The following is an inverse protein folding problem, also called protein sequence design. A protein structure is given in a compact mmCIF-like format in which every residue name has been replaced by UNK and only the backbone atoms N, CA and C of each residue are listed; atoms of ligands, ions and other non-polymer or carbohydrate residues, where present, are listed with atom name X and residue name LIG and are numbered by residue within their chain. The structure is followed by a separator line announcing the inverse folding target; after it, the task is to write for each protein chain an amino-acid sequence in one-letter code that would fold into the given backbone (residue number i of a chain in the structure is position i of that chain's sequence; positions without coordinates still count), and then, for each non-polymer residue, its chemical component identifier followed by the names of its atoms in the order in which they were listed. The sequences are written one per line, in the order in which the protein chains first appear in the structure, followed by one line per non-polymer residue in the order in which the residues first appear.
data_IF_195850207080
#
_entry.id   IF_195850207080
#
_cell.length_a   1.000
_cell.length_b   1.000
_cell.length_c   1.000
_cell.angle_alpha   90.00
_cell.angle_beta   90.00
_cell.angle_gamma   90.00
#
_symmetry.space_group_name_H-M   'P 1'
#
loop_
_entity.id
_entity.type
_entity.pdbx_description
1 polymer ?
#
# COMPACT_ATOMS: atom_id res chain seq x y z
N UNK A 1 -38.63 30.89 42.29
CA UNK A 1 -38.46 29.92 40.78
C UNK A 1 -37.26 30.36 40.58
N UNK A 2 -36.21 29.16 40.62
CA UNK A 2 -35.23 29.46 39.01
C UNK A 2 -34.64 28.76 39.01
N UNK A 3 -35.36 28.01 37.80
CA UNK A 3 -34.67 27.00 36.86
C UNK A 3 -33.49 26.78 35.95
N UNK A 4 -32.37 26.62 36.84
CA UNK A 4 -30.93 26.24 36.44
C UNK A 4 -31.28 25.51 34.95
N UNK A 5 -31.41 25.91 33.93
CA UNK A 5 -31.04 25.45 33.01
C UNK A 5 -29.63 24.93 32.92
N UNK A 6 -29.34 23.65 33.75
CA UNK A 6 -27.94 23.14 33.38
C UNK A 6 -27.91 23.16 31.85
N UNK A 7 -27.07 23.66 31.19
CA UNK A 7 -26.74 24.05 29.85
C UNK A 7 -26.05 22.17 29.34
N UNK A 8 -26.82 21.47 28.79
CA UNK A 8 -26.25 20.38 28.45
C UNK A 8 -25.21 20.56 27.48
N UNK A 9 -24.20 20.52 27.93
CA UNK A 9 -23.22 20.65 27.20
C UNK A 9 -22.96 19.55 25.64
N UNK A 10 -23.58 19.47 24.81
CA UNK A 10 -23.32 18.20 23.47
C UNK A 10 -22.18 18.07 23.36
N UNK A 11 -21.73 16.63 23.30
CA UNK A 11 -20.76 15.83 23.07
C UNK A 11 -20.33 16.14 21.78
N UNK A 12 -18.67 15.55 21.89
CA UNK A 12 -17.98 15.95 20.61
C UNK A 12 -18.64 15.71 19.39
N UNK A 13 -19.06 14.64 19.74
CA UNK A 13 -19.74 13.70 18.38
C UNK A 13 -21.43 14.27 17.84
N UNK A 14 -21.85 14.66 18.86
CA UNK A 14 -23.01 15.31 18.33
C UNK A 14 -22.78 16.58 17.68
N UNK A 15 -21.63 17.67 18.17
CA UNK A 15 -21.25 18.74 17.68
C UNK A 15 -20.63 18.50 16.26
N UNK A 16 -20.48 17.20 15.74
CA UNK A 16 -19.88 16.75 14.60
C UNK A 16 -20.83 16.30 13.97
N UNK A 17 -21.95 15.71 14.13
CA UNK A 17 -23.15 15.23 13.66
C UNK A 17 -22.87 13.68 13.60
N UNK A 18 -22.28 12.95 14.22
CA UNK A 18 -21.18 11.53 14.22
C UNK A 18 -21.65 10.47 15.40
N UNK A 19 -21.97 9.49 14.80
CA UNK A 19 -22.27 8.07 15.90
C UNK A 19 -21.17 8.48 16.46
N UNK A 20 -20.84 7.69 17.54
CA UNK A 20 -19.69 7.63 18.91
C UNK A 20 -19.10 6.15 18.09
N UNK A 21 -19.53 5.30 17.35
CA UNK A 21 -18.90 4.37 16.58
C UNK A 21 -18.22 4.71 15.19
N UNK A 22 -17.89 5.76 15.07
CA UNK A 22 -17.85 6.51 14.01
C UNK A 22 -16.28 6.37 13.49
N UNK A 23 -15.44 6.06 12.50
CA UNK A 23 -14.11 5.67 12.38
C UNK A 23 -13.36 7.05 12.20
N UNK A 24 -12.16 6.75 12.67
CA UNK A 24 -11.17 8.16 12.66
C UNK A 24 -11.21 9.05 10.96
N UNK A 25 -11.20 8.17 9.85
CA UNK A 25 -11.41 8.41 8.82
C UNK A 25 -12.92 9.42 8.66
N UNK A 26 -14.14 8.92 9.15
CA UNK A 26 -15.06 9.25 8.87
C UNK A 26 -14.99 10.77 10.11
N UNK A 27 -14.44 10.11 11.32
CA UNK A 27 -14.30 11.79 11.58
C UNK A 27 -13.37 12.81 10.98
N UNK A 28 -12.47 12.99 10.45
CA UNK A 28 -11.67 13.47 9.45
C UNK A 28 -12.49 14.22 8.54
N UNK A 29 -13.05 13.32 7.65
CA UNK A 29 -13.98 13.50 6.30
C UNK A 29 -14.85 15.04 6.98
N UNK A 30 -15.84 14.09 8.05
CA UNK A 30 -17.23 14.90 8.13
C UNK A 30 -16.48 16.40 9.03
N UNK A 31 -15.03 16.43 9.34
CA UNK A 31 -14.59 17.67 9.74
C UNK A 31 -14.28 18.32 8.96
N UNK A 32 -13.84 18.07 7.82
CA UNK A 32 -13.35 18.81 6.52
C UNK A 32 -14.57 19.69 5.89
N UNK A 33 -15.44 18.69 5.51
CA UNK A 33 -16.95 19.04 5.41
C UNK A 33 -17.93 20.32 5.89
N UNK A 34 -17.67 20.12 7.38
CA UNK A 34 -18.34 21.08 8.78
C UNK A 34 -17.43 22.50 8.32
N UNK A 35 -15.93 22.70 8.19
CA UNK A 35 -15.09 24.01 8.38
C UNK A 35 -15.45 24.53 6.83
N UNK A 36 -15.71 23.61 5.63
CA UNK A 36 -15.65 24.39 4.65
C UNK A 36 -16.77 25.17 4.61
N UNK A 37 -18.12 24.58 5.29
CA UNK A 37 -19.30 25.05 5.44
C UNK A 37 -20.12 26.70 6.75
N UNK A 38 -18.52 26.50 7.36
CA UNK A 38 -18.87 27.17 8.47
C UNK A 38 -17.28 28.36 8.23
N UNK A 39 -16.37 28.11 7.37
CA UNK A 39 -15.71 28.90 7.02
C UNK A 39 -15.90 30.74 7.15
N UNK A 40 -15.86 31.32 7.57
CA UNK A 40 -16.20 32.49 7.51
C UNK A 40 -15.53 33.73 5.86
N UNK A 41 -14.80 33.01 5.21
CA UNK A 41 -14.65 33.40 3.98
C UNK A 41 -15.76 33.05 2.72
N UNK A 42 -16.16 31.90 3.37
CA UNK A 42 -17.57 31.15 2.51
C UNK A 42 -18.70 31.95 2.58
N UNK A 43 -18.62 32.14 4.13
CA UNK A 43 -20.11 32.77 4.02
C UNK A 43 -19.94 34.23 4.05
N UNK A 44 -20.18 34.89 3.56
CA UNK A 44 -20.03 36.43 2.89
C UNK A 44 -20.83 37.92 4.08
N UNK A 45 -21.37 36.77 5.21
CA UNK A 45 -21.71 37.64 6.29
C UNK A 45 -20.34 36.79 7.78
N UNK A 46 -19.84 37.85 7.85
CA UNK A 46 -19.55 37.91 9.11
C UNK A 46 -20.26 38.10 10.74
N UNK A 47 -21.07 36.53 10.79
CA UNK A 47 -21.68 36.44 11.34
C UNK A 47 -20.97 36.09 12.70
N UNK A 48 -20.56 36.87 13.53
CA UNK A 48 -20.23 36.50 14.94
C UNK A 48 -20.32 35.23 15.72
N UNK A 49 -21.21 33.82 15.01
CA UNK A 49 -22.07 33.22 15.31
C UNK A 49 -20.83 32.07 14.53
N UNK A 50 -20.75 32.43 13.13
CA UNK A 50 -20.13 31.54 12.42
C UNK A 50 -18.68 31.06 13.13
N UNK A 51 -17.82 31.98 13.53
CA UNK A 51 -16.47 31.57 14.39
C UNK A 51 -16.47 30.99 15.07
N UNK A 52 -17.90 31.17 15.97
CA UNK A 52 -18.03 30.56 17.56
C UNK A 52 -18.52 28.79 17.08
N UNK A 53 -18.88 28.72 16.24
CA UNK A 53 -19.26 27.29 15.46
C UNK A 53 -18.22 26.93 14.76
N UNK A 54 -16.98 28.02 14.19
CA UNK A 54 -15.85 27.04 13.88
C UNK A 54 -15.00 26.64 14.92
N UNK A 55 -15.18 26.95 15.63
CA UNK A 55 -14.21 27.18 17.23
C UNK A 55 -14.82 25.59 17.92
N UNK A 56 -16.14 25.46 18.02
CA UNK A 56 -17.02 24.66 18.53
C UNK A 56 -16.10 22.97 17.56
N UNK A 57 -16.66 23.30 16.53
CA UNK A 57 -16.28 21.85 15.65
C UNK A 57 -14.70 21.38 15.56
N UNK A 58 -13.70 22.83 15.54
CA UNK A 58 -12.41 22.37 16.25
C UNK A 58 -11.82 21.99 17.12
N UNK A 59 -12.48 22.06 18.42
CA UNK A 59 -12.81 21.66 19.78
C UNK A 59 -12.99 20.38 19.77
N UNK A 60 -14.12 20.09 19.47
CA UNK A 60 -14.69 18.71 19.28
C UNK A 60 -13.91 17.73 18.92
N UNK A 61 -13.58 18.09 17.48
CA UNK A 61 -12.34 17.47 16.30
C UNK A 61 -11.15 16.96 17.34
N UNK A 62 -10.46 17.88 17.69
CA UNK A 62 -9.43 17.82 18.37
C UNK A 62 -9.52 17.11 20.14
N UNK A 63 -10.60 17.31 20.73
CA UNK A 63 -10.88 16.60 21.27
C UNK A 63 -11.16 14.95 21.34
N UNK A 64 -12.07 14.74 20.54
CA UNK A 64 -11.57 13.10 19.90
C UNK A 64 -10.18 12.68 19.40
N UNK A 65 -9.52 13.36 18.60
CA UNK A 65 -8.29 12.89 18.43
C UNK A 65 -6.73 12.66 19.36
N UNK A 66 -7.33 13.25 20.42
CA UNK A 66 -6.19 12.74 21.56
C UNK A 66 -6.87 12.35 22.41
N UNK A 67 -8.15 11.64 22.79
CA UNK A 67 -8.32 10.73 23.63
C UNK A 67 -8.15 9.48 22.88
N UNK A 68 -7.83 8.74 24.04
CA UNK A 68 -8.07 7.16 23.77
C UNK A 68 -9.35 6.63 23.18
N UNK A 69 -9.22 5.66 22.06
CA UNK A 69 -10.65 4.89 21.79
C UNK A 69 -11.24 4.80 23.09
N UNK A 70 -12.37 4.83 23.18
CA UNK A 70 -13.20 4.33 23.77
C UNK A 70 -13.98 2.79 23.19
N UNK A 71 -13.10 2.07 24.35
CA UNK A 71 -13.40 0.40 24.58
C UNK A 71 -15.15 -0.12 24.63
N UNK A 72 -15.91 0.71 25.32
CA UNK A 72 -17.00 0.28 25.35
C UNK A 72 -17.75 -0.03 23.89
N UNK A 73 -17.17 1.10 22.86
CA UNK A 73 -17.94 0.75 21.38
C UNK A 73 -17.42 -0.37 21.19
N UNK A 74 -15.94 -0.64 21.32
CA UNK A 74 -15.60 -1.67 20.31
C UNK A 74 -15.77 -3.34 21.15
N UNK A 75 -17.17 -3.68 20.62
CA UNK A 75 -17.39 -4.95 21.30
C UNK A 75 -17.17 -5.49 19.89
N UNK A 76 -17.60 -7.42 20.54
CA UNK A 76 -17.58 -8.65 19.39
C UNK A 76 -18.17 -8.20 18.07
N UNK A 77 -19.86 -7.96 18.40
CA UNK A 77 -20.96 -7.45 17.57
C UNK A 77 -20.32 -6.58 16.42
N UNK A 78 -19.82 -5.71 16.85
CA UNK A 78 -19.57 -4.28 15.91
C UNK A 78 -18.13 -4.65 14.94
N UNK A 79 -17.50 -5.84 15.31
CA UNK A 79 -16.30 -6.47 14.83
C UNK A 79 -16.54 -7.60 13.43
N UNK A 80 -18.27 -8.00 14.24
CA UNK A 80 -18.71 -9.12 13.04
C UNK A 80 -19.36 -8.46 12.22
N UNK A 81 -19.33 -7.24 12.34
CA UNK A 81 -19.87 -6.38 11.12
C UNK A 81 -18.94 -5.85 10.09
N UNK A 82 -17.95 -5.26 10.63
CA UNK A 82 -16.48 -5.20 9.66
C UNK A 82 -15.68 -5.00 10.38
N UNK A 83 -15.03 -6.25 10.53
CA UNK A 83 -13.54 -6.84 10.90
C UNK A 83 -12.54 -5.80 11.13
N UNK A 84 -12.24 -5.73 9.32
CA UNK A 84 -11.10 -4.92 9.07
C UNK A 84 -11.35 -3.45 9.20
N UNK A 85 -12.54 -2.96 9.20
CA UNK A 85 -12.80 -1.16 9.23
C UNK A 85 -11.87 -1.55 10.68
N UNK A 86 -12.71 -2.30 11.51
CA UNK A 86 -12.81 -1.49 12.95
C UNK A 86 -11.61 -1.60 13.85
N UNK A 87 -11.31 -2.78 13.13
CA UNK A 87 -9.89 -3.55 13.98
C UNK A 87 -8.88 -2.59 13.44
N UNK A 88 -8.50 -2.07 12.28
CA UNK A 88 -7.48 -1.09 11.35
C UNK A 88 -8.18 0.33 12.31
N UNK A 89 -9.06 0.65 12.15
CA UNK A 89 -9.58 2.23 13.39
C UNK A 89 -8.85 2.04 14.70
N UNK A 90 -9.58 0.80 15.46
CA UNK A 90 -8.76 0.70 16.26
C UNK A 90 -7.50 0.74 17.12
N UNK A 91 -6.92 -0.23 16.36
CA UNK A 91 -5.49 -0.12 16.66
C UNK A 91 -4.52 1.14 16.22
N UNK A 92 -5.13 1.83 14.70
CA UNK A 92 -4.79 3.34 14.39
C UNK A 92 -4.41 3.94 15.91
N UNK A 93 -5.97 4.11 16.46
CA UNK A 93 -6.09 5.25 17.22
C UNK A 93 -5.25 4.52 18.43
N UNK A 94 -5.10 3.36 18.96
CA UNK A 94 -4.37 3.28 20.07
C UNK A 94 -2.76 3.80 19.57
N UNK A 95 -2.70 3.61 18.33
CA UNK A 95 -0.96 3.85 17.97
C UNK A 95 -0.81 5.22 18.17
N UNK A 96 -1.75 5.86 17.53
CA UNK A 96 -1.22 7.61 17.92
C UNK A 96 -1.73 8.26 19.22
N UNK A 97 -2.59 7.54 20.06
CA UNK A 97 -3.11 7.84 20.90
C UNK A 97 -1.42 7.48 21.82
N UNK A 98 -0.97 6.45 22.06
CA UNK A 98 0.51 5.92 22.64
C UNK A 98 1.50 6.58 21.45
N UNK A 99 1.76 7.48 20.76
CA UNK A 99 2.79 7.70 19.70
C UNK A 99 4.16 6.59 19.69
N UNK A 100 3.10 5.69 19.61
CA UNK A 100 3.94 4.65 18.46
C UNK A 100 4.74 4.51 17.20
N UNK A 101 5.86 4.60 16.96
CA UNK A 101 6.14 4.94 15.84
C UNK A 101 6.24 3.54 14.64
N UNK A 102 5.64 3.76 13.79
CA UNK A 102 5.48 2.74 12.84
C UNK A 102 5.03 1.11 13.40
N UNK A 103 4.18 1.48 14.04
CA UNK A 103 3.36 0.52 14.90
C UNK A 103 3.03 -0.54 13.52
N UNK A 104 2.27 -1.99 13.78
CA UNK A 104 2.20 -3.15 12.78
C UNK A 104 0.86 -2.39 12.29
N UNK A 105 0.51 -2.42 11.28
CA UNK A 105 -1.21 -2.26 10.48
C UNK A 105 -1.79 -3.46 10.56
N UNK A 106 -2.80 -3.76 11.03
CA UNK A 106 -4.01 -4.77 10.89
C UNK A 106 -4.20 -5.63 9.40
N UNK A 107 -3.64 -4.92 8.60
CA UNK A 107 -4.00 -4.70 6.94
C UNK A 107 -2.78 -5.48 6.39
N UNK A 108 -1.81 -5.42 7.21
CA UNK A 108 -0.57 -5.49 6.53
C UNK A 108 -0.42 -6.92 6.50
N UNK A 109 0.53 -7.51 5.27
CA UNK A 109 0.54 -8.96 4.56
C UNK A 109 1.51 -9.57 6.09
N UNK A 110 1.90 -8.93 7.44
CA UNK A 110 2.61 -9.53 7.98
C UNK A 110 1.94 -9.42 9.79
N UNK A 111 1.01 -10.17 9.25
CA UNK A 111 -0.51 -10.31 10.68
C UNK A 111 0.37 -10.75 11.81
N UNK A 112 0.90 -11.45 11.70
CA UNK A 112 1.31 -12.29 13.00
C UNK A 112 1.96 -11.40 13.84
N UNK A 113 3.29 -10.68 13.35
CA UNK A 113 3.74 -9.32 13.71
C UNK A 113 2.72 -8.37 15.07
N UNK A 114 1.67 -7.79 14.14
CA UNK A 114 0.93 -7.24 14.33
C UNK A 114 0.27 -8.05 16.00
N UNK A 115 -0.19 -9.41 16.10
CA UNK A 115 -0.61 -9.65 16.99
C UNK A 115 0.58 -9.94 17.99
N UNK A 116 1.75 -10.23 17.74
CA UNK A 116 2.31 -10.20 19.00
C UNK A 116 2.80 -8.78 19.32
N UNK A 117 2.46 -7.88 18.97
CA UNK A 117 2.76 -6.50 19.48
C UNK A 117 1.35 -6.33 20.00
N UNK A 118 0.08 -6.51 19.95
CA UNK A 118 -0.71 -6.02 19.99
C UNK A 118 -1.28 -6.90 21.40
N UNK A 119 -1.35 -8.62 21.47
CA UNK A 119 -1.74 -9.28 22.42
C UNK A 119 -0.31 -9.54 23.31
N UNK A 120 0.27 -8.46 24.23
CA UNK A 120 1.53 -8.51 24.75
C UNK A 120 1.72 -6.35 25.14
N UNK A 121 1.05 -6.00 24.23
CA UNK A 121 0.55 -4.54 24.61
C UNK A 121 0.95 -3.97 25.90
N UNK A 122 2.26 -3.32 25.79
CA UNK A 122 2.64 -2.42 26.83
C UNK A 122 2.79 -1.06 26.71
N UNK A 123 2.25 0.40 26.90
CA UNK A 123 2.21 2.12 26.53
C UNK A 123 3.56 2.25 27.53
N UNK A 124 4.09 3.00 26.97
CA UNK A 124 5.40 3.72 27.34
C UNK A 124 4.73 5.12 27.78
N UNK A 125 3.60 5.46 27.75
CA UNK A 125 2.90 6.73 27.48
C UNK A 125 2.39 6.82 29.29
N UNK A 126 2.62 8.12 29.53
CA UNK A 126 2.03 8.56 30.72
C UNK A 126 0.53 8.61 31.09
N UNK A 127 0.20 8.49 32.19
CA UNK A 127 -1.07 8.07 32.97
C UNK A 127 -1.07 8.84 34.09
N UNK A 128 -2.30 9.57 34.94
CA UNK A 128 -2.62 10.06 36.31
C UNK A 128 -2.14 9.35 37.21
N UNK A 129 -2.68 7.71 37.14
CA UNK A 129 -2.59 6.39 37.71
C UNK A 129 -1.79 5.31 37.14
N UNK A 130 -1.06 4.33 37.67
CA UNK A 130 -0.70 2.76 36.83
C UNK A 130 -2.11 2.13 36.86
N UNK A 131 -2.87 1.75 37.84
CA UNK A 131 -4.50 1.33 37.66
C UNK A 131 -4.56 1.75 36.07
N UNK A 132 -4.85 3.08 35.96
CA UNK A 132 -5.63 4.01 34.49
C UNK A 132 -4.46 3.05 33.15
N UNK A 133 -3.44 3.43 33.63
CA UNK A 133 -2.30 2.43 32.69
C UNK A 133 -2.67 0.84 32.04
N UNK A 134 -2.64 0.55 33.42
CA UNK A 134 -2.64 -0.96 33.90
C UNK A 134 -4.35 -1.70 32.90
N UNK A 135 -5.11 -0.47 33.54
CA UNK A 135 -6.55 -1.13 32.60
C UNK A 135 -6.64 -0.53 31.02
N UNK A 136 -6.23 0.23 30.99
CA UNK A 136 -5.89 0.56 29.46
C UNK A 136 -4.70 -0.25 28.52
N UNK A 137 -3.86 -1.02 29.15
CA UNK A 137 -3.11 -1.73 27.94
C UNK A 137 -4.27 -3.21 28.78
N UNK A 138 -4.87 -3.58 29.69
CA UNK A 138 -5.71 -4.78 30.01
C UNK A 138 -6.75 -4.89 28.48
N UNK A 139 -7.65 -3.85 28.53
CA UNK A 139 -8.55 -3.50 27.35
C UNK A 139 -8.07 -3.45 26.10
N UNK A 140 -6.79 -2.59 25.54
CA UNK A 140 -5.94 -3.43 24.23
C UNK A 140 -6.12 -4.95 24.31
N UNK A 141 -5.22 -5.15 24.92
CA UNK A 141 -5.07 -6.67 24.47
C UNK A 141 -6.38 -7.48 24.92
N UNK A 142 -7.29 -7.06 25.71
CA UNK A 142 -8.66 -7.83 25.41
C UNK A 142 -9.29 -8.18 23.64
N UNK A 143 -9.59 -6.81 23.89
CA UNK A 143 -9.99 -6.63 21.98
C UNK A 143 -8.71 -6.96 20.51
N UNK A 144 -7.09 -7.43 21.25
CA UNK A 144 -6.83 -8.06 20.03
C UNK A 144 -6.89 -9.29 20.42
N UNK A 145 -7.51 -10.14 21.47
CA UNK A 145 -7.65 -11.38 21.38
C UNK A 145 -9.12 -11.42 20.55
N UNK A 146 -9.88 -10.84 20.87
CA UNK A 146 -11.67 -10.89 20.21
C UNK A 146 -11.13 -10.62 18.25
N UNK A 147 -10.22 -9.68 18.49
CA UNK A 147 -9.95 -9.53 16.36
C UNK A 147 -9.23 -10.58 16.41
N UNK A 148 -8.17 -11.52 16.94
CA UNK A 148 -7.65 -12.76 16.82
C UNK A 148 -8.76 -13.69 16.55
N UNK A 149 -9.83 -13.89 17.72
CA UNK A 149 -10.84 -14.90 17.13
C UNK A 149 -11.31 -14.82 15.83
N UNK A 150 -11.98 -13.98 15.77
CA UNK A 150 -12.85 -13.62 14.34
C UNK A 150 -11.46 -13.44 13.30
N UNK A 151 -10.39 -12.97 13.22
CA UNK A 151 -9.37 -13.08 11.91
C UNK A 151 -9.45 -14.66 11.36
N UNK A 152 -10.18 -14.95 10.28
CA UNK A 152 -10.07 -15.90 9.94
C UNK A 152 -7.87 -16.33 8.99
N UNK A 153 -7.68 -15.17 8.90
CA UNK A 153 -5.90 -15.53 8.93
C UNK A 153 -5.33 -16.00 9.65
N UNK A 154 -5.45 -15.41 11.07
CA UNK A 154 -5.06 -16.10 12.25
C UNK A 154 -5.41 -17.38 12.75
N UNK A 155 -6.87 -18.09 12.29
CA UNK A 155 -7.09 -19.07 12.29
C UNK A 155 -7.33 -20.39 11.79
N UNK A 156 -5.48 -20.51 11.03
CA UNK A 156 -5.22 -21.63 9.84
C UNK A 156 -4.21 -22.27 10.43
N UNK A 157 -4.41 -22.18 11.95
CA UNK A 157 -3.46 -23.15 12.61
C UNK A 157 -4.45 -24.17 12.99
N UNK A 158 -5.34 -23.66 13.17
CA UNK A 158 -6.61 -25.43 13.88
C UNK A 158 -7.62 -26.01 12.52
N UNK A 159 -7.04 -25.85 11.01
CA UNK A 159 -7.12 -26.71 10.20
C UNK A 159 -5.79 -27.76 10.72
N UNK A 160 -6.21 -28.66 11.27
CA UNK A 160 -5.05 -29.72 11.27
C UNK A 160 -4.83 -30.64 9.88
N UNK A 161 -3.57 -30.05 10.02
CA UNK A 161 -2.98 -30.88 8.78
C UNK A 161 -2.95 -32.73 9.32
N UNK A 162 -3.88 -32.50 8.23
CA UNK A 162 -4.00 -34.51 7.68
C UNK A 162 -2.57 -34.27 7.15
N UNK A 163 -1.75 -34.84 7.47
CA UNK A 163 -0.42 -35.22 6.46
C UNK A 163 -0.94 -35.85 4.96
N UNK A 164 -1.39 -34.87 4.30
CA UNK A 164 -1.92 -34.84 2.68
C UNK A 164 -0.33 -35.58 2.26
N UNK A 165 -0.43 -37.23 1.99
CA UNK A 165 0.43 -38.05 1.49
C UNK A 165 0.62 -37.53 0.05
N UNK A 166 1.03 -36.86 -0.87
CA UNK A 166 1.30 -36.25 -1.88
C UNK A 166 0.94 -37.36 -2.90
N UNK A 167 -0.68 -37.80 -2.99
CA UNK A 167 -0.88 -38.83 -4.71
C UNK A 167 -0.69 -38.25 -5.28
N UNK A 168 -0.62 -38.78 -6.55
CA UNK A 168 -0.31 -37.79 -8.01
C UNK A 168 -1.51 -37.61 -8.52
N UNK A 169 -1.97 -36.49 -8.50
CA UNK A 169 -3.33 -36.06 -9.17
C UNK A 169 -2.71 -35.09 -10.14
N UNK A 170 -2.29 -35.29 -11.60
CA UNK A 170 -1.92 -34.48 -12.54
C UNK A 170 -2.49 -32.64 -12.38
N UNK A 171 -1.90 -32.18 -11.98
CA UNK A 171 -2.26 -30.73 -12.33
C UNK A 171 -1.44 -30.33 -13.76
N UNK A 172 -2.72 -30.43 -14.63
CA UNK A 172 -2.56 -29.63 -16.10
C UNK A 172 -2.07 -28.35 -15.81
N UNK A 173 -0.40 -28.51 -15.83
CA UNK A 173 0.32 -27.37 -15.73
C UNK A 173 -0.17 -26.34 -17.00
N UNK A 174 -0.88 -25.60 -17.01
CA UNK A 174 -1.20 -24.79 -18.22
C UNK A 174 0.74 -23.97 -18.88
N UNK A 175 0.98 -25.04 -19.96
CA UNK A 175 1.89 -24.60 -20.70
C UNK A 175 2.24 -23.62 -21.12
N UNK A 176 3.21 -22.69 -19.93
CA UNK A 176 3.83 -21.45 -20.31
C UNK A 176 4.48 -21.07 -22.08
N UNK A 177 3.22 -21.09 -23.16
CA UNK A 177 4.30 -20.87 -24.22
C UNK A 177 4.79 -19.56 -24.40
N UNK A 178 5.87 -19.52 -24.50
CA UNK A 178 6.94 -18.50 -25.07
C UNK A 178 6.83 -18.09 -26.50
N UNK A 179 6.29 -17.56 -27.09
CA UNK A 179 6.70 -17.20 -28.46
C UNK A 179 8.70 -17.29 -28.38
N UNK A 180 9.35 -16.44 -27.93
CA UNK A 180 10.50 -16.30 -28.20
C UNK A 180 11.62 -17.20 -27.01
N UNK A 181 12.40 -17.67 -27.31
CA UNK A 181 13.35 -18.35 -26.32
C UNK A 181 14.73 -18.68 -26.66
N UNK A 182 15.56 -18.74 -25.84
CA UNK A 182 16.92 -18.57 -25.80
C UNK A 182 17.38 -20.19 -25.49
N UNK A 183 17.90 -20.95 -26.28
CA UNK A 183 18.34 -22.40 -26.08
C UNK A 183 19.41 -22.54 -25.70
N UNK A 184 20.54 -21.12 -25.43
CA UNK A 184 21.98 -21.37 -24.79
C UNK A 184 21.42 -21.03 -23.03
N UNK A 185 20.36 -20.46 -22.72
CA UNK A 185 19.99 -19.97 -21.21
C UNK A 185 19.09 -20.53 -20.33
N UNK A 186 18.10 -21.28 -21.75
CA UNK A 186 16.54 -22.05 -20.69
C UNK A 186 16.11 -21.20 -20.53
N UNK A 187 15.40 -19.61 -21.17
CA UNK A 187 14.70 -18.42 -21.00
C UNK A 187 13.83 -18.44 -22.05
N UNK A 188 12.47 -18.72 -21.29
CA UNK A 188 11.53 -17.82 -22.24
C UNK A 188 11.36 -16.39 -22.23
N UNK A 189 10.58 -15.71 -23.60
CA UNK A 189 10.16 -14.32 -23.78
C UNK A 189 9.24 -14.17 -24.15
N UNK A 190 8.73 -12.77 -23.54
CA UNK A 190 7.02 -12.59 -24.27
C UNK A 190 7.30 -11.37 -25.37
N UNK A 191 8.43 -11.17 -25.39
CA UNK A 191 8.82 -10.08 -26.72
C UNK A 191 9.85 -10.23 -27.36
N UNK A 192 10.05 -10.05 -28.25
CA UNK A 192 11.07 -9.70 -29.45
C UNK A 192 12.13 -8.88 -28.71
N UNK A 193 11.45 -7.86 -27.84
CA UNK A 193 12.76 -6.51 -27.60
C UNK A 193 13.04 -7.80 -26.09
N UNK A 194 12.76 -8.48 -25.18
CA UNK A 194 13.38 -9.04 -23.90
C UNK A 194 14.20 -10.16 -24.64
N UNK A 195 14.04 -10.34 -25.79
CA UNK A 195 15.04 -11.85 -26.07
C UNK A 195 16.20 -10.84 -27.23
N UNK A 196 15.92 -9.57 -27.21
CA UNK A 196 16.91 -9.17 -27.77
C UNK A 196 17.78 -8.48 -27.01
N UNK A 197 17.39 -8.31 -25.87
CA UNK A 197 18.12 -7.28 -25.10
C UNK A 197 18.96 -8.51 -24.31
N UNK A 198 18.08 -9.75 -24.01
CA UNK A 198 18.84 -10.95 -23.70
C UNK A 198 20.45 -10.96 -24.35
N UNK A 199 20.09 -11.57 -25.69
CA UNK A 199 21.35 -11.57 -26.63
C UNK A 199 21.94 -10.82 -26.30
N UNK A 200 22.28 -9.41 -25.77
CA UNK A 200 22.78 -7.95 -26.06
C UNK A 200 23.68 -8.08 -24.21
N UNK A 201 23.12 -8.96 -23.74
CA UNK A 201 23.30 -9.46 -22.04
C UNK A 201 24.62 -9.42 -21.82
N UNK A 202 25.09 -9.11 -20.50
CA UNK A 202 26.27 -10.03 -20.25
C UNK A 202 27.03 -11.32 -19.94
N UNK A 203 25.85 -11.65 -19.52
CA UNK A 203 24.98 -12.96 -18.43
C UNK A 203 24.84 -13.74 -20.30
N UNK A 204 24.70 -13.78 -21.04
CA UNK A 204 24.19 -14.09 -22.25
C UNK A 204 25.48 -14.83 -22.60
N UNK A 205 26.36 -13.43 -23.09
CA UNK A 205 27.84 -13.37 -23.84
C UNK A 205 28.80 -14.44 -23.03
N UNK A 206 28.50 -14.47 -21.90
CA UNK A 206 29.29 -15.28 -21.03
C UNK A 206 29.53 -16.42 -21.30
N UNK A 207 28.25 -16.96 -21.57
CA UNK A 207 27.31 -18.28 -21.33
C UNK A 207 27.96 -18.71 -23.06
N UNK A 208 27.56 -17.86 -24.32
CA UNK A 208 27.86 -17.83 -25.51
C UNK A 208 29.58 -18.58 -25.72
N UNK A 209 30.22 -17.58 -25.01
CA UNK A 209 31.52 -17.64 -25.27
C UNK A 209 31.94 -18.81 -24.73
N UNK A 210 31.55 -19.75 -23.80
CA UNK A 210 32.23 -21.26 -23.40
C UNK A 210 31.89 -22.14 -24.65
N UNK A 211 30.69 -21.79 -25.63
CA UNK A 211 30.09 -22.47 -26.23
C UNK A 211 30.25 -22.54 -27.96
N UNK A 212 31.23 -21.07 -28.57
CA UNK A 212 31.46 -20.65 -29.68
C UNK A 212 32.75 -19.53 -29.64
N UNK A 213 33.77 -19.85 -30.54
CA UNK A 213 34.79 -19.45 -30.58
C UNK A 213 34.89 -18.13 -31.27
N UNK A 214 33.53 -17.16 -32.01
CA UNK A 214 33.32 -16.19 -32.43
C UNK A 214 31.72 -15.86 -31.62
N UNK A 215 31.87 -15.49 -30.28
CA UNK A 215 30.54 -15.25 -29.12
C UNK A 215 30.00 -13.98 -29.80
N UNK A 216 30.63 -13.32 -30.72
CA UNK A 216 30.11 -11.72 -31.02
C UNK A 216 29.06 -11.73 -32.49
N UNK A 217 29.72 -12.30 -33.35
CA UNK A 217 29.34 -12.73 -34.79
C UNK A 217 27.95 -13.65 -34.33
N UNK A 218 27.98 -14.89 -33.46
CA UNK A 218 27.21 -15.48 -32.74
C UNK A 218 25.97 -14.61 -32.36
N UNK A 219 26.25 -14.11 -31.69
CA UNK A 219 25.35 -13.04 -31.00
C UNK A 219 24.55 -11.79 -31.89
N UNK A 220 25.05 -11.73 -33.15
CA UNK A 220 25.07 -10.46 -33.96
C UNK A 220 24.01 -11.49 -34.80
N UNK A 221 24.04 -12.47 -35.31
CA UNK A 221 23.44 -13.24 -36.48
C UNK A 221 21.75 -13.98 -35.72
N UNK A 222 22.33 -14.23 -34.29
CA UNK A 222 21.15 -14.51 -33.76
C UNK A 222 19.70 -13.29 -33.27
N UNK A 223 20.35 -12.09 -33.50
CA UNK A 223 20.02 -10.74 -33.21
C UNK A 223 18.92 -11.00 -34.66
N UNK A 224 19.90 -11.01 -35.91
CA UNK A 224 19.74 -10.85 -37.13
C UNK A 224 18.77 -11.28 -37.80
N UNK A 225 18.59 -12.94 -37.55
CA UNK A 225 17.91 -14.14 -37.87
C UNK A 225 16.57 -13.36 -36.88
N UNK A 226 16.10 -13.07 -35.68
CA UNK A 226 15.03 -12.93 -35.19
C UNK A 226 14.30 -11.41 -35.96
N UNK A 227 15.28 -10.29 -36.53
CA UNK A 227 14.85 -9.13 -37.26
C UNK A 227 14.73 -9.69 -38.21
N UNK A 228 14.71 -10.64 -39.34
CA UNK A 228 14.70 -11.17 -40.86
C UNK A 228 13.38 -11.86 -40.73
N UNK A 229 12.53 -12.37 -39.45
CA UNK A 229 11.32 -12.96 -39.55
C UNK A 229 9.91 -12.31 -39.94
N UNK A 230 10.49 -10.93 -40.52
CA UNK A 230 9.22 -10.09 -40.82
C UNK A 230 9.27 -9.97 -42.15
N UNK A 231 9.71 -10.96 -43.04
CA UNK A 231 9.65 -10.83 -44.27
C UNK A 231 8.69 -12.26 -45.18
N UNK A 232 8.26 -12.95 -44.66
CA UNK A 232 7.72 -14.08 -45.46
C UNK A 232 5.98 -14.38 -44.58
N UNK A 233 5.48 -13.96 -44.45
CA UNK A 233 4.35 -14.85 -44.80
C UNK A 233 3.65 -15.97 -45.14
N UNK A 234 3.75 -17.19 -44.44
CA UNK A 234 3.05 -18.19 -45.10
C UNK A 234 1.41 -17.68 -45.26
N UNK A 235 0.68 -17.50 -46.51
CA UNK A 235 -0.55 -17.72 -46.98
C UNK A 235 -1.30 -18.54 -46.17
N UNK A 236 -2.18 -18.16 -45.23
CA UNK A 236 -3.28 -18.97 -44.79
C UNK A 236 -4.84 -18.20 -45.60
N UNK A 237 -5.29 -18.83 -46.92
CA UNK A 237 -6.40 -18.65 -47.61
C UNK A 237 -7.67 -18.55 -46.42
N UNK A 238 -8.91 -17.83 -46.22
CA UNK A 238 -10.19 -18.66 -45.99
C UNK A 238 -10.82 -17.57 -47.87
N UNK A 239 -11.74 -18.39 -48.07
CA UNK A 239 -12.60 -18.66 -48.61
C UNK A 239 -13.56 -17.57 -48.81
N UNK A 240 -13.75 -16.73 -49.27
CA UNK A 240 -15.14 -15.91 -49.68
C UNK A 240 -16.34 -15.72 -49.64
N UNK A 241 -17.40 -14.88 -49.04
CA UNK A 241 -18.36 -14.14 -49.27
C UNK A 241 -19.40 -14.24 -48.40
N UNK A 242 -20.30 -13.91 -47.74
CA UNK A 242 -21.00 -12.90 -48.23
C UNK A 242 -21.47 -11.56 -46.94
N UNK A 243 -21.17 -10.30 -47.58
CA UNK A 243 -22.03 -9.07 -46.78
C UNK A 243 -23.04 -8.85 -47.57
N UNK A 244 -24.31 -8.28 -46.94
CA UNK A 244 -23.98 -7.09 -47.04
C UNK A 244 -24.85 -5.82 -45.92
N UNK A 245 -24.12 -4.91 -45.55
CA UNK A 245 -24.97 -3.66 -45.37
C UNK A 245 -25.94 -3.71 -44.14
N UNK A 246 -25.44 -3.22 -43.10
CA UNK A 246 -25.39 -1.48 -42.97
C UNK A 246 -24.81 -0.87 -41.97
N UNK A 247 -24.96 0.68 -42.43
CA UNK A 247 -24.25 1.86 -41.68
C UNK A 247 -25.09 2.23 -40.73
N UNK A 248 -24.31 3.09 -39.34
CA UNK A 248 -24.76 4.75 -39.08
C UNK A 248 -24.68 4.38 -37.29
N UNK A 249 -23.80 5.33 -37.13
CA UNK A 249 -22.70 6.27 -37.08
C UNK A 249 -22.56 7.07 -35.79
N UNK A 250 -21.05 7.68 -35.78
CA UNK A 250 -20.47 8.37 -34.88
C UNK A 250 -21.08 8.37 -33.12
N UNK A 251 -20.05 8.83 -31.79
CA UNK A 251 -19.26 9.77 -31.99
C UNK A 251 -18.16 9.27 -31.06
N UNK A 252 -16.88 9.71 -30.42
CA UNK A 252 -15.79 9.42 -29.67
C UNK A 252 -16.16 10.39 -28.84
N UNK A 253 -15.73 10.25 -27.66
CA UNK A 253 -15.55 11.84 -26.75
C UNK A 253 -14.36 11.28 -25.56
N UNK A 254 -13.44 11.82 -25.64
CA UNK A 254 -12.12 11.50 -24.98
C UNK A 254 -12.26 12.04 -23.06
N UNK A 255 -12.34 11.99 -22.01
CA UNK A 255 -11.86 12.31 -20.85
C UNK A 255 -11.09 11.95 -19.93
N UNK A 256 -9.85 12.90 -19.86
CA UNK A 256 -9.05 12.60 -19.56
C UNK A 256 -9.15 12.30 -17.96
N UNK A 257 -8.74 11.13 -17.22
CA UNK A 257 -8.72 10.75 -15.68
C UNK A 257 -7.56 11.33 -15.05
N UNK A 258 -7.19 12.49 -13.94
CA UNK A 258 -6.02 12.33 -13.27
C UNK A 258 -5.52 11.20 -12.96
N UNK A 259 -4.27 10.97 -12.98
CA UNK A 259 -3.29 9.96 -12.80
C UNK A 259 -2.30 10.13 -11.40
N UNK A 260 -2.74 9.82 -10.20
CA UNK A 260 -1.23 9.53 -9.37
C UNK A 260 -0.29 9.49 -9.63
N UNK A 261 0.76 10.15 -9.10
CA UNK A 261 2.15 10.12 -9.34
C UNK A 261 2.87 8.88 -8.48
N UNK A 262 3.10 7.59 -9.23
CA UNK A 262 3.29 6.60 -9.07
C UNK A 262 5.14 6.65 -9.29
N UNK A 263 5.65 7.03 -7.63
CA UNK A 263 6.80 7.19 -7.13
C UNK A 263 7.99 6.34 -8.96
N UNK A 264 8.27 7.29 -10.23
CA UNK A 264 9.41 5.98 -10.49
C UNK A 264 10.45 6.18 -9.77
N UNK A 265 11.40 5.18 -8.77
CA UNK A 265 12.48 4.83 -8.67
C UNK A 265 13.24 5.35 -9.76
N UNK A 266 14.42 6.18 -9.30
CA UNK A 266 15.55 7.12 -10.06
C UNK A 266 15.83 5.63 -10.66
N UNK A 267 16.71 5.10 -11.82
CA UNK A 267 18.02 4.34 -12.35
C UNK A 267 18.74 3.92 -11.16
N UNK A 268 19.31 2.74 -11.15
CA UNK A 268 20.54 2.54 -10.35
C UNK A 268 21.95 3.53 -10.51
N UNK A 269 22.24 4.75 -11.60
CA UNK A 269 23.10 4.66 -12.27
C UNK A 269 23.18 6.22 -10.93
N UNK A 270 22.00 6.72 -10.80
CA UNK A 270 22.10 7.89 -10.18
C UNK A 270 21.96 7.74 -8.56
N UNK A 271 21.72 6.77 -7.86
CA UNK A 271 22.02 6.06 -6.57
C UNK A 271 23.13 5.36 -5.96
N UNK A 272 24.12 5.52 -6.87
CA UNK A 272 25.37 4.71 -6.30
C UNK A 272 26.84 5.87 -6.26
N UNK A 273 27.23 5.72 -5.46
CA UNK A 273 28.80 6.63 -4.74
C UNK A 273 29.45 6.33 -5.56
N UNK A 274 30.15 7.20 -6.41
CA UNK A 274 31.22 6.83 -7.65
C UNK A 274 32.40 6.43 -6.79
N UNK A 275 33.02 6.83 -5.69
CA UNK A 275 34.19 6.61 -4.75
C UNK A 275 34.01 4.98 -3.97
N UNK A 276 33.11 4.82 -3.45
CA UNK A 276 33.08 3.56 -2.61
C UNK A 276 31.79 2.08 -3.33
N UNK A 277 31.18 2.70 -4.27
CA UNK A 277 29.90 1.69 -4.91
C UNK A 277 29.04 1.44 -4.24
N UNK A 278 28.47 2.03 -3.25
CA UNK A 278 27.85 1.69 -1.79
C UNK A 278 26.20 2.55 -2.98
N UNK A 279 25.43 1.75 -2.98
CA UNK A 279 24.00 1.94 -3.31
C UNK A 279 23.11 2.51 -2.58
N UNK A 280 22.39 3.20 -2.73
CA UNK A 280 21.27 4.12 -1.47
C UNK A 280 19.90 4.08 -1.97
N UNK A 281 19.18 4.46 -1.31
CA UNK A 281 17.58 4.04 -1.72
C UNK A 281 17.09 5.10 -2.40
N UNK A 282 17.97 6.32 -2.57
CA UNK A 282 17.38 7.31 -3.36
C UNK A 282 18.56 8.31 -3.55
N UNK A 283 18.48 10.00 -4.24
CA UNK A 283 19.64 10.62 -4.72
C UNK A 283 20.01 11.46 -3.03
N UNK A 284 19.14 11.81 -2.45
CA UNK A 284 19.15 12.35 -1.27
C UNK A 284 20.28 11.79 -0.11
N UNK A 285 20.23 10.50 0.30
CA UNK A 285 20.95 9.45 0.36
C UNK A 285 22.34 9.44 0.10
N UNK A 286 22.33 9.43 -0.83
CA UNK A 286 23.19 9.53 -1.88
C UNK A 286 24.18 10.95 -1.50
N UNK A 287 23.31 11.83 -1.56
CA UNK A 287 24.16 13.42 -1.78
C UNK A 287 24.80 13.25 -0.26
N UNK A 288 24.10 13.07 1.12
CA UNK A 288 24.27 13.30 2.32
C UNK A 288 25.73 12.24 2.46
N UNK A 289 25.66 11.27 2.01
CA UNK A 289 26.60 10.13 2.11
C UNK A 289 28.32 10.82 1.52
N UNK A 290 27.61 11.69 0.01
CA UNK A 290 29.11 11.91 -0.49
C UNK A 290 29.79 13.34 0.63
N UNK A 291 29.00 13.97 1.05
CA UNK A 291 28.93 15.10 1.93
C UNK A 291 29.63 14.80 3.55
N UNK A 292 29.25 13.28 3.90
CA UNK A 292 30.19 13.22 5.20
C UNK A 292 30.84 12.22 4.94
N UNK A 293 31.28 11.44 4.05
CA UNK A 293 32.32 10.53 4.12
C UNK A 293 33.72 10.53 3.22
N UNK A 294 33.41 11.81 1.99
CA UNK A 294 34.29 11.86 1.09
C UNK A 294 34.62 13.63 1.61
N UNK A 295 34.22 13.88 2.06
CA UNK A 295 34.41 15.30 2.59
C UNK A 295 35.82 15.96 3.18
N UNK A 296 36.79 15.35 3.05
CA UNK A 296 38.12 15.62 3.46
C UNK A 296 39.15 14.91 1.97
N UNK A 297 39.69 16.19 1.82
CA UNK A 297 41.09 15.46 0.54
C UNK A 297 41.89 15.34 1.43
N UNK A 298 42.07 15.79 2.45
CA UNK A 298 43.69 15.24 3.07
C UNK A 298 44.12 13.91 4.04
N UNK A 299 43.27 12.87 3.44
CA UNK A 299 43.35 11.59 3.44
C UNK A 299 43.57 10.83 2.10
N UNK A 300 44.15 11.29 0.78
CA UNK A 300 44.81 10.53 -0.54
C UNK A 300 45.87 10.29 -0.14
N UNK A 301 46.78 9.70 0.78
CA UNK A 301 48.08 9.11 0.30
C UNK A 301 48.13 7.39 0.11
#
# INVERSE_FOLDING_TARGET
MGNRHSQIKKSPYEILDLSPISTKREIKDRYKTLILEVHPDVQKVHSSQASKEAVEIMEAYRSIMKSPPRFEFYNEELFRKDLRKYAEDFFERVSDYCGIPSAPKFGDPDFERFYQVFSNFRTQKTFETEEEKSEFCRNVRRIARVVRSLDKRANVESLSIEVYQPSPKAKEKKIKTYPFSCSHCDKGFHSRNQVINHFRSKKHFEKVSLVSETPKEYVENQIQEIAEEDFSEPVCEPCVDQIPENAERHCAEEQETPKKPTGRQEPVPFRTCAECKIVFGGRAELLMHLKTAHKNPENRI
#
